data_IF_133114807831
#
_entry.id   IF_133114807831
#
_cell.length_a   1.000
_cell.length_b   1.000
_cell.length_c   1.000
_cell.angle_alpha   90.00
_cell.angle_beta   90.00
_cell.angle_gamma   90.00
#
_symmetry.space_group_name_H-M   'P 1'
#
loop_
_entity.id
_entity.type
_entity.pdbx_description
1 polymer ?
#
# COMPACT_ATOMS: atom_id res chain seq x y z
N UNK A 1 5.10 7.68 -5.07
CA UNK A 1 3.67 8.14 -4.85
C UNK A 1 2.65 6.51 -5.14
N UNK A 2 2.60 6.31 -6.49
CA UNK A 2 1.65 4.75 -7.09
C UNK A 2 2.45 3.79 -6.60
N UNK A 3 3.83 3.13 -6.43
CA UNK A 3 5.10 1.97 -6.30
C UNK A 3 4.17 2.06 -4.78
N UNK A 4 4.14 3.02 -4.03
CA UNK A 4 4.18 2.95 -2.35
C UNK A 4 2.71 2.32 -2.66
N UNK A 5 1.47 2.54 -2.76
CA UNK A 5 0.34 1.79 -3.02
C UNK A 5 0.18 0.30 -3.20
N UNK A 6 1.05 0.44 -4.00
CA UNK A 6 1.37 -1.72 -3.95
C UNK A 6 2.66 -1.90 -3.19
N UNK A 7 3.25 -1.41 -2.79
CA UNK A 7 4.32 -1.84 -1.62
C UNK A 7 3.42 -1.97 0.14
N UNK A 8 2.50 -1.21 -0.18
CA UNK A 8 2.02 -0.80 1.60
C UNK A 8 1.42 -1.93 2.07
N UNK A 9 0.47 -2.85 1.14
CA UNK A 9 -0.39 -3.93 1.55
C UNK A 9 0.84 -5.25 1.52
N UNK A 10 1.71 -5.15 1.28
CA UNK A 10 2.59 -6.28 0.52
C UNK A 10 3.34 -6.21 2.03
N UNK A 11 4.27 -4.84 2.39
CA UNK A 11 4.96 -4.76 3.97
C UNK A 11 3.79 -5.04 4.95
N UNK A 12 2.35 -4.47 4.96
CA UNK A 12 1.33 -4.91 5.77
C UNK A 12 1.38 -6.50 5.96
N UNK A 13 1.05 -7.25 5.02
CA UNK A 13 0.82 -8.57 4.85
C UNK A 13 2.11 -9.09 5.53
N UNK A 14 3.27 -8.82 5.01
CA UNK A 14 4.73 -9.27 5.73
C UNK A 14 4.59 -8.78 7.41
N UNK A 15 4.39 -7.52 7.87
CA UNK A 15 4.54 -7.25 9.35
C UNK A 15 3.12 -8.10 10.18
N UNK A 16 1.75 -8.27 9.53
CA UNK A 16 0.91 -9.48 9.80
C UNK A 16 1.80 -10.66 10.20
N UNK A 17 2.10 -11.44 9.14
CA UNK A 17 2.45 -12.93 9.00
C UNK A 17 3.43 -12.83 10.31
N UNK A 18 4.77 -12.01 10.08
CA UNK A 18 6.03 -12.13 11.58
C UNK A 18 5.64 -11.91 12.51
N UNK A 19 4.91 -10.65 12.72
CA UNK A 19 4.92 -10.34 14.40
C UNK A 19 3.73 -10.59 14.55
N UNK A 20 2.90 -11.50 13.82
CA UNK A 20 1.46 -12.48 14.72
C UNK A 20 1.56 -12.62 15.84
N UNK A 21 2.86 -13.51 16.16
CA UNK A 21 3.44 -13.89 17.35
C UNK A 21 3.40 -12.93 18.74
N UNK A 22 3.84 -11.85 18.16
CA UNK A 22 4.07 -10.55 19.37
C UNK A 22 3.05 -9.80 19.72
N UNK A 23 2.37 -9.29 18.59
CA UNK A 23 1.01 -8.49 18.73
C UNK A 23 -0.25 -9.14 18.73
N UNK A 24 -0.52 -10.58 18.65
CA UNK A 24 -1.83 -10.98 18.88
C UNK A 24 -2.55 -10.67 17.57
N UNK A 25 -3.72 -11.22 18.08
CA UNK A 25 -4.98 -10.92 16.80
C UNK A 25 -5.24 -9.33 16.83
N UNK A 26 -5.75 -8.49 17.67
CA UNK A 26 -6.20 -7.16 18.33
C UNK A 26 -5.18 -6.38 17.52
N UNK A 27 -3.64 -6.59 17.57
CA UNK A 27 -2.73 -5.36 17.66
C UNK A 27 -2.07 -5.55 15.72
N UNK A 28 -2.55 -6.70 15.63
CA UNK A 28 -2.57 -6.95 14.25
C UNK A 28 -3.63 -6.28 12.92
N UNK A 29 -4.85 -6.27 14.07
CA UNK A 29 -6.10 -5.74 13.10
C UNK A 29 -5.89 -4.74 12.83
N UNK A 30 -5.33 -3.57 14.41
CA UNK A 30 -5.11 -2.17 14.67
C UNK A 30 -3.94 -1.93 13.38
N UNK A 31 -3.14 -2.60 13.18
CA UNK A 31 -1.97 -2.00 12.28
C UNK A 31 -2.14 -1.93 10.91
N UNK A 32 -3.20 -3.24 10.58
CA UNK A 32 -3.38 -3.70 8.68
C UNK A 32 -4.67 -2.54 9.04
N UNK A 33 -5.71 -2.14 9.73
CA UNK A 33 -6.50 -0.84 9.42
C UNK A 33 -5.80 0.33 9.06
N UNK A 34 -5.19 0.55 10.59
CA UNK A 34 -4.44 1.49 9.94
C UNK A 34 -3.52 1.94 8.19
N UNK A 35 -2.54 1.11 7.91
CA UNK A 35 -2.21 0.28 6.50
C UNK A 35 -2.73 1.50 5.82
N UNK A 36 -4.06 0.11 5.69
CA UNK A 36 -5.32 0.06 4.89
C UNK A 36 -6.10 1.94 4.22
N UNK A 37 -5.68 2.64 5.55
CA UNK A 37 -6.53 3.79 5.71
C UNK A 37 -5.16 4.74 5.54
N UNK A 38 -3.94 4.36 5.54
CA UNK A 38 -2.79 5.39 4.88
C UNK A 38 -3.04 4.88 3.23
N UNK A 39 -2.86 3.72 2.86
CA UNK A 39 -3.11 3.65 1.46
C UNK A 39 -4.22 4.18 0.59
N UNK A 40 -5.28 3.96 1.36
CA UNK A 40 -6.61 4.90 1.00
C UNK A 40 -5.95 6.45 0.18
N UNK A 41 -5.82 7.21 1.24
CA UNK A 41 -5.33 8.39 1.58
C UNK A 41 -4.39 8.63 0.04
N UNK A 42 -3.21 7.98 -0.16
CA UNK A 42 -2.51 7.61 -1.35
C UNK A 42 -3.26 7.41 -2.78
N UNK A 43 -4.22 6.73 -2.56
CA UNK A 43 -4.86 6.16 -3.81
C UNK A 43 -5.72 7.67 -4.12
N UNK A 44 -6.58 8.52 -2.91
CA UNK A 44 -7.21 9.92 -3.53
C UNK A 44 -6.60 10.72 -4.05
N UNK A 45 -5.42 10.79 -3.67
CA UNK A 45 -4.18 11.70 -4.40
C UNK A 45 -3.50 11.53 -5.64
N UNK A 46 -3.25 10.16 -5.99
CA UNK A 46 -3.22 9.65 -7.23
C UNK A 46 -4.35 9.88 -8.14
N UNK A 47 -5.91 9.98 -7.36
CA UNK A 47 -7.21 9.98 -8.65
C UNK A 47 -6.92 11.38 -8.73
N UNK A 48 -6.94 12.65 -7.38
CA UNK A 48 -6.76 13.34 -8.28
C UNK A 48 -5.67 14.24 -8.92
N UNK A 49 -4.85 13.52 -9.05
CA UNK A 49 -3.72 14.09 -10.11
C UNK A 49 -4.07 13.40 -11.59
N UNK A 50 -4.51 12.25 -11.60
CA UNK A 50 -4.76 11.28 -12.88
C UNK A 50 -6.25 12.16 -13.62
N UNK A 51 -7.29 12.00 -12.73
CA UNK A 51 -8.20 12.19 -13.03
C UNK A 51 -8.86 13.66 -13.46
N UNK A 52 -8.53 14.94 -12.56
CA UNK A 52 -8.60 16.39 -13.44
C UNK A 52 -7.04 16.89 -13.87
N UNK A 53 -5.87 16.48 -13.49
CA UNK A 53 -4.73 16.75 -14.02
C UNK A 53 -4.70 16.08 -15.40
N UNK A 54 -5.30 15.29 -15.79
CA UNK A 54 -5.22 14.40 -17.39
C UNK A 54 -3.79 14.34 -17.43
N UNK A 55 -2.89 14.00 -16.42
CA UNK A 55 -1.25 13.65 -16.38
C UNK A 55 -1.63 11.99 -16.27
N UNK A 56 -1.55 11.04 -17.53
CA UNK A 56 -1.56 9.85 -17.39
C UNK A 56 0.79 9.39 -16.84
N UNK A 57 0.45 8.97 -16.11
CA UNK A 57 1.52 8.47 -15.15
C UNK A 57 2.14 7.18 -15.91
N UNK A 58 2.77 6.81 -16.75
CA UNK A 58 3.06 5.49 -16.76
C UNK A 58 4.56 4.94 -16.09
N UNK A 59 4.17 3.89 -15.06
CA UNK A 59 5.10 3.10 -14.02
C UNK A 59 5.88 2.16 -15.21
N UNK A 60 7.68 2.49 -15.38
CA UNK A 60 7.83 1.63 -15.87
C UNK A 60 8.35 0.51 -14.60
N UNK A 61 8.48 -0.66 -14.53
CA UNK A 61 8.56 -1.34 -13.91
C UNK A 61 9.69 -2.51 -13.92
N UNK A 62 10.52 -3.35 -13.10
CA UNK A 62 11.39 -4.05 -13.53
C UNK A 62 10.81 -5.57 -14.03
N UNK A 63 11.10 -6.22 -14.51
CA UNK A 63 10.93 -7.53 -15.56
C UNK A 63 10.80 -8.33 -14.14
N UNK A 64 9.74 -8.86 -14.06
CA UNK A 64 9.42 -9.55 -12.98
C UNK A 64 10.43 -10.93 -12.67
N UNK A 65 10.54 -11.98 -13.99
CA UNK A 65 11.21 -12.98 -14.06
C UNK A 65 12.35 -12.97 -14.19
N UNK A 66 13.53 -12.81 -14.38
CA UNK A 66 14.67 -13.00 -15.56
C UNK A 66 14.79 -14.37 -16.04
#
# INVERSE_FOLDING_TARGET
MYLLIIFLPLLDSSIASFFRRFLGSEGTAIITTMYISFSYIFYFLSFYEVAPGASACYLKIAPWIS
#
